data_IF_323571492092
#
_entry.id   IF_323571492092
#
_cell.length_a   1.000
_cell.length_b   1.000
_cell.length_c   1.000
_cell.angle_alpha   90.00
_cell.angle_beta   90.00
_cell.angle_gamma   90.00
#
_symmetry.space_group_name_H-M   'P 1'
#
loop_
_entity.id
_entity.type
_entity.pdbx_description
1 polymer ?
#
# COMPACT_ATOMS: atom_id res chain seq x y z
N UNK A 1 -9.86 4.30 5.22
CA UNK A 1 -9.15 4.39 3.86
C UNK A 1 -8.03 3.26 3.66
N UNK A 2 -8.53 2.65 2.12
CA UNK A 2 -7.57 1.22 1.77
C UNK A 2 -7.06 1.83 0.90
N UNK A 3 -5.51 1.67 1.42
CA UNK A 3 -4.18 1.75 0.83
C UNK A 3 -3.48 0.84 0.01
N UNK A 4 -3.35 0.58 -1.46
CA UNK A 4 -2.57 -0.15 -2.09
C UNK A 4 -1.06 0.24 -2.44
N UNK A 5 -0.11 0.00 -1.78
CA UNK A 5 1.30 -0.09 -2.20
C UNK A 5 1.47 -1.46 -2.54
N UNK A 6 2.51 -0.83 -4.49
CA UNK A 6 2.99 -1.91 -4.86
C UNK A 6 4.74 -1.39 -5.27
N UNK A 7 5.59 -2.36 -4.92
CA UNK A 7 7.43 -2.89 -5.79
C UNK A 7 7.43 -3.54 -5.86
N UNK A 8 8.55 -4.11 -6.66
CA UNK A 8 9.63 -5.19 -6.60
C UNK A 8 10.50 -5.45 -5.84
N UNK A 9 10.66 -4.71 -5.09
CA UNK A 9 11.39 -4.38 -3.71
C UNK A 9 11.02 -4.40 -2.49
N UNK A 10 11.04 -5.68 -1.72
CA UNK A 10 10.29 -6.05 -0.67
C UNK A 10 10.50 -5.49 0.83
N UNK A 11 11.94 -4.77 0.72
CA UNK A 11 12.29 -3.98 1.35
C UNK A 11 11.97 -2.66 1.60
N UNK A 12 11.84 -2.13 0.67
CA UNK A 12 11.72 -0.91 -0.02
C UNK A 12 9.74 -0.88 0.26
N UNK A 13 8.83 -2.20 -0.15
CA UNK A 13 7.68 -1.77 0.98
C UNK A 13 7.34 -1.69 2.00
N UNK A 14 8.27 -2.96 2.82
CA UNK A 14 8.09 -2.38 3.96
C UNK A 14 8.45 -1.11 4.98
N UNK A 15 9.46 -0.25 4.30
CA UNK A 15 9.96 0.62 4.85
C UNK A 15 8.87 1.89 4.60
N UNK A 16 8.06 1.61 2.89
CA UNK A 16 7.06 2.31 3.03
C UNK A 16 5.62 2.37 3.54
N UNK A 17 5.58 0.97 3.79
CA UNK A 17 4.23 0.70 4.79
C UNK A 17 4.50 1.70 6.38
N UNK A 18 5.44 1.16 6.82
CA UNK A 18 5.88 2.11 7.82
C UNK A 18 5.73 3.29 7.98
N UNK A 19 6.12 3.93 7.25
CA UNK A 19 5.90 5.60 7.19
C UNK A 19 4.22 5.31 6.73
N UNK A 20 3.97 5.06 6.02
CA UNK A 20 2.02 5.72 5.68
C UNK A 20 1.42 5.04 7.20
N UNK A 21 1.73 4.04 7.57
CA UNK A 21 1.34 3.83 8.61
C UNK A 21 1.36 4.51 10.10
N UNK A 22 2.72 5.28 10.04
CA UNK A 22 2.62 6.23 11.12
C UNK A 22 2.01 7.52 11.16
N UNK A 23 2.29 8.00 9.64
CA UNK A 23 1.51 9.29 8.93
C UNK A 23 0.14 9.13 9.40
N UNK A 24 -0.54 8.04 8.53
CA UNK A 24 -1.97 8.51 9.31
C UNK A 24 -2.49 7.79 10.87
N UNK A 25 -1.69 7.19 11.49
CA UNK A 25 -1.55 7.20 12.86
C UNK A 25 -1.50 8.67 13.50
N UNK A 26 -0.72 9.08 13.33
CA UNK A 26 -0.03 10.60 13.72
C UNK A 26 -1.36 11.46 13.47
N UNK A 27 -2.24 11.52 11.99
CA UNK A 27 -3.62 12.39 11.62
C UNK A 27 -4.50 11.47 11.68
N UNK A 28 -4.95 10.56 12.95
CA UNK A 28 -6.07 9.96 13.67
C UNK A 28 -6.93 9.57 12.18
N UNK A 29 -6.22 9.27 11.45
CA UNK A 29 -6.81 8.36 10.28
C UNK A 29 -6.57 6.81 9.88
N UNK A 30 -7.84 6.16 10.10
CA UNK A 30 -8.12 4.37 10.18
C UNK A 30 -7.67 4.54 9.01
N UNK A 31 -6.64 3.21 8.71
CA UNK A 31 -6.10 2.57 7.38
C UNK A 31 -6.02 1.06 7.37
N UNK A 32 -6.32 0.81 6.06
CA UNK A 32 -5.49 -0.53 5.92
C UNK A 32 -4.97 -0.89 4.38
N UNK A 33 -3.61 -1.22 4.56
CA UNK A 33 -2.72 -1.00 3.73
C UNK A 33 -2.70 -2.46 3.18
N UNK A 34 -2.35 -2.89 1.78
CA UNK A 34 -2.32 -4.03 1.37
C UNK A 34 -0.97 -3.66 0.62
N UNK A 35 0.01 -4.40 0.62
CA UNK A 35 1.33 -4.84 0.11
C UNK A 35 1.93 -5.49 -1.20
N UNK A 36 1.87 -5.52 -2.17
CA UNK A 36 2.05 -6.24 -2.85
C UNK A 36 3.66 -6.37 -4.08
N UNK A 37 4.30 -7.41 -4.35
CA UNK A 37 5.38 -7.35 -5.18
C UNK A 37 5.34 -7.41 -6.48
N UNK A 38 4.18 -8.32 -6.95
CA UNK A 38 3.64 -8.71 -7.96
C UNK A 38 2.65 -7.86 -8.38
N UNK A 39 3.08 -7.26 -9.64
CA UNK A 39 2.10 -6.12 -10.43
C UNK A 39 0.77 -6.96 -10.93
N UNK A 40 1.18 -8.44 -11.02
CA UNK A 40 -0.70 -9.25 -11.93
C UNK A 40 -1.23 -9.30 -10.56
N UNK A 41 -1.07 -9.88 -9.50
CA UNK A 41 -2.32 -9.59 -8.68
C UNK A 41 -2.84 -8.09 -8.28
N UNK A 42 -2.37 -7.13 -8.99
CA UNK A 42 -3.41 -6.05 -8.80
C UNK A 42 -4.55 -6.12 -10.09
N UNK A 43 -3.80 -7.02 -10.92
CA UNK A 43 -4.78 -7.65 -12.03
C UNK A 43 -6.21 -8.15 -11.78
N UNK A 44 -5.96 -8.82 -10.72
CA UNK A 44 -6.84 -9.92 -10.02
C UNK A 44 -7.62 -9.63 -9.02
N UNK A 45 -7.30 -8.13 -8.68
CA UNK A 45 -7.85 -7.73 -7.04
C UNK A 45 -9.11 -6.52 -7.48
N UNK A 46 -10.19 -7.41 -7.33
CA UNK A 46 -11.41 -6.19 -7.58
C UNK A 46 -11.40 -4.95 -6.71
N UNK A 47 -10.62 -5.09 -5.63
CA UNK A 47 -10.69 -4.36 -4.29
C UNK A 47 -10.77 -2.49 -4.44
N UNK A 48 -11.38 -2.37 -4.25
CA UNK A 48 -11.69 -0.32 -4.72
C UNK A 48 -10.55 0.44 -3.60
N UNK A 49 -9.53 0.57 -3.84
CA UNK A 49 -8.74 1.48 -3.17
C UNK A 49 -8.66 2.98 -3.33
N UNK A 50 -8.55 3.67 -2.34
CA UNK A 50 -8.54 5.15 -2.24
C UNK A 50 -7.47 5.69 -2.58
N UNK A 51 -6.51 5.10 -2.52
CA UNK A 51 -4.88 5.75 -2.91
C UNK A 51 -4.21 4.11 -2.91
N UNK A 52 -3.56 4.58 -4.60
CA UNK A 52 -2.34 3.29 -4.57
C UNK A 52 -0.96 3.91 -5.28
N UNK A 53 -0.09 3.68 -4.31
CA UNK A 53 0.78 4.48 -4.88
C UNK A 53 1.64 2.90 -5.70
N UNK A 54 1.85 3.27 -6.78
CA UNK A 54 2.70 1.86 -7.77
C UNK A 54 3.97 2.51 -8.33
N UNK A 55 5.07 1.37 -7.99
CA UNK A 55 6.31 1.67 -8.49
C UNK A 55 6.61 0.34 -9.41
N UNK A 56 7.07 0.17 -10.47
CA UNK A 56 6.98 -0.87 -11.53
C UNK A 56 8.33 -1.12 -12.52
#
# INVERSE_FOLDING_TARGET
MKILICDDEQTYLNTLRIHIEEYMKNHHIPCAITAVVDPLRIAQDDTAYDLAFLDI
#
